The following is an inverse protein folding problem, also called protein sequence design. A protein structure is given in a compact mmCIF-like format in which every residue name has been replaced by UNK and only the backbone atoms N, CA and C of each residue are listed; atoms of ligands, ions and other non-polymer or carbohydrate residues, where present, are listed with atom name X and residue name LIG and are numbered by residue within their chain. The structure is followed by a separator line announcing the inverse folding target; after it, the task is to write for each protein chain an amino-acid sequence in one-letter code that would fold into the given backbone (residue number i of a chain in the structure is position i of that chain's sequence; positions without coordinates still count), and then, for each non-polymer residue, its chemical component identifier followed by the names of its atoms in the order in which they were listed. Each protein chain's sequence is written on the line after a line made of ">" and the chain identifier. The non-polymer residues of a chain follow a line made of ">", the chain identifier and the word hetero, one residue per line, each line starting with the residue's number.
data_IF_950173480244
#
_entry.id   IF_950173480244
#
_cell.length_a   1.000
_cell.length_b   1.000
_cell.length_c   1.000
_cell.angle_alpha   90.00
_cell.angle_beta   90.00
_cell.angle_gamma   90.00
#
_symmetry.space_group_name_H-M   'P 1'
#
loop_
_entity.id
_entity.type
_entity.pdbx_description
1 polymer ?
#
# COMPACT_ATOMS: atom_id res chain seq x y z
N UNK A 1 -10.94 15.43 -29.98
CA UNK A 1 -10.06 15.41 -29.08
C UNK A 1 -10.32 15.11 -28.16
N UNK A 2 -9.32 14.37 -27.41
CA UNK A 2 -9.62 14.48 -25.47
C UNK A 2 -9.67 15.80 -24.65
N UNK A 3 -11.17 16.13 -24.23
CA UNK A 3 -10.67 17.18 -23.42
C UNK A 3 -10.13 16.71 -22.18
N UNK A 4 -8.89 17.98 -21.68
CA UNK A 4 -8.62 18.08 -20.59
C UNK A 4 -9.38 17.90 -19.03
N UNK A 5 -10.32 17.72 -19.20
CA UNK A 5 -11.30 17.38 -18.15
C UNK A 5 -10.98 16.14 -18.09
N UNK A 6 -10.96 15.06 -19.07
CA UNK A 6 -10.65 13.63 -18.91
C UNK A 6 -9.32 13.49 -18.03
N UNK A 7 -8.15 13.91 -18.54
CA UNK A 7 -6.88 14.22 -18.15
C UNK A 7 -6.92 14.74 -17.08
N UNK A 8 -7.41 15.48 -16.30
CA UNK A 8 -7.69 16.31 -14.88
C UNK A 8 -8.42 14.94 -13.76
N UNK A 9 -9.64 14.15 -14.62
CA UNK A 9 -10.15 13.19 -14.09
C UNK A 9 -9.26 11.92 -13.47
N UNK A 10 -8.48 11.12 -14.23
CA UNK A 10 -7.80 10.20 -14.22
C UNK A 10 -6.67 10.72 -13.20
N UNK A 11 -6.11 11.46 -13.26
CA UNK A 11 -4.84 11.92 -12.49
C UNK A 11 -5.40 11.86 -11.21
N UNK A 12 -7.05 12.39 -11.00
CA UNK A 12 -6.91 12.96 -9.42
C UNK A 12 -7.75 11.47 -8.90
N UNK A 13 -8.23 10.80 -9.74
CA UNK A 13 -8.71 9.11 -9.15
C UNK A 13 -7.42 9.01 -9.06
N UNK A 14 -6.12 8.76 -9.70
CA UNK A 14 -5.09 8.07 -8.89
C UNK A 14 -4.93 8.84 -7.75
N UNK A 15 -4.70 9.57 -7.36
CA UNK A 15 -4.58 10.83 -5.79
C UNK A 15 -5.55 10.45 -4.77
N UNK A 16 -6.91 10.18 -5.57
CA UNK A 16 -7.82 9.61 -4.35
C UNK A 16 -7.61 8.52 -3.80
N UNK A 17 -7.50 7.35 -5.33
CA UNK A 17 -6.82 5.71 -4.62
C UNK A 17 -5.61 5.39 -3.93
N UNK A 18 -4.64 6.87 -4.34
CA UNK A 18 -3.63 6.76 -2.87
C UNK A 18 -3.96 6.62 -1.69
N UNK A 19 -4.72 7.75 -1.43
CA UNK A 19 -5.38 7.87 0.02
C UNK A 19 -6.37 6.58 0.50
N UNK A 20 -7.19 5.99 -0.15
CA UNK A 20 -7.63 5.24 -0.24
C UNK A 20 -7.12 3.37 -0.15
N UNK A 21 -6.00 4.02 -0.51
CA UNK A 21 -4.44 2.75 -0.08
C UNK A 21 -3.65 3.16 1.18
N UNK A 22 -3.54 4.16 1.45
CA UNK A 22 -2.93 4.44 2.84
C UNK A 22 -4.47 4.13 4.17
N UNK A 23 -5.34 4.42 3.61
CA UNK A 23 -6.46 4.22 4.57
C UNK A 23 -6.63 2.39 5.01
N UNK A 24 -5.75 1.63 3.92
CA UNK A 24 -6.55 0.03 4.10
C UNK A 24 -5.26 -0.15 4.90
N UNK A 25 -4.21 0.25 4.93
CA UNK A 25 -3.09 -0.34 5.90
C UNK A 25 -3.32 -0.79 7.04
N UNK A 26 -4.21 0.39 7.88
CA UNK A 26 -4.54 0.04 9.01
C UNK A 26 -5.02 -0.83 9.82
N UNK A 27 -5.79 -1.61 9.15
CA UNK A 27 -6.76 -3.24 8.95
C UNK A 27 -5.60 -4.18 9.38
N UNK A 28 -4.39 -4.35 8.09
CA UNK A 28 -3.40 -5.20 8.42
C UNK A 28 -2.51 -5.20 9.47
N UNK A 29 -2.29 -3.96 10.15
CA UNK A 29 -1.65 -3.50 11.25
C UNK A 29 -2.51 -3.91 12.10
N UNK A 30 -3.85 -3.63 12.33
CA UNK A 30 -4.40 -4.03 13.74
C UNK A 30 -4.21 -5.76 13.83
N UNK A 31 -4.82 -6.39 12.63
CA UNK A 31 -4.75 -7.77 13.19
C UNK A 31 -3.60 -8.45 12.92
N UNK A 32 -2.55 -8.07 12.34
CA UNK A 32 -0.81 -8.89 12.95
C UNK A 32 -0.79 -8.65 14.45
N UNK A 33 -0.95 -6.80 14.98
CA UNK A 33 -0.80 -6.78 16.37
C UNK A 33 -1.70 -7.69 17.10
N UNK A 34 -2.81 -7.87 16.92
CA UNK A 34 -3.72 -9.05 17.66
C UNK A 34 -2.86 -10.06 17.79
N UNK A 35 -2.71 -10.43 16.40
CA UNK A 35 -1.64 -12.15 16.32
C UNK A 35 -1.02 -11.90 16.95
N UNK A 36 -0.13 -10.82 17.35
CA UNK A 36 1.47 -11.18 18.18
C UNK A 36 0.69 -11.08 19.65
N UNK A 37 -0.22 -10.48 20.18
CA UNK A 37 -0.53 -10.52 21.57
C UNK A 37 -1.10 -12.22 21.70
N UNK A 38 -2.13 -13.04 21.00
CA UNK A 38 -2.53 -14.24 21.50
C UNK A 38 -1.12 -14.96 21.16
N UNK A 39 0.01 -14.92 20.78
CA UNK A 39 1.04 -15.58 20.12
C UNK A 39 1.80 -15.24 22.10
N UNK A 40 2.00 -14.11 22.20
CA UNK A 40 2.77 -14.21 23.11
C UNK A 40 1.91 -14.53 24.78
N UNK A 41 0.83 -14.45 24.61
CA UNK A 41 -0.28 -14.98 25.79
C UNK A 41 -0.36 -16.53 25.71
N UNK A 42 -0.40 -16.90 24.89
CA UNK A 42 0.00 -19.00 24.84
C UNK A 42 1.38 -19.02 24.96
N UNK A 43 2.46 -18.35 24.93
CA UNK A 43 3.93 -18.60 24.86
C UNK A 43 4.05 -18.20 26.17
N UNK A 44 3.28 -17.43 26.96
CA UNK A 44 3.44 -17.08 28.76
C UNK A 44 3.42 -18.14 29.23
N UNK A 45 1.97 -18.86 29.09
CA UNK A 45 1.71 -20.07 29.83
C UNK A 45 2.81 -21.71 30.55
N UNK A 46 3.67 -21.39 29.75
CA UNK A 46 4.66 -22.50 30.15
C UNK A 46 4.43 -23.67 29.46
N UNK A 47 4.58 -23.79 28.04
CA UNK A 47 4.22 -25.58 27.28
C UNK A 47 4.99 -26.46 28.06
N UNK A 48 4.47 -27.37 27.99
CA UNK A 48 5.32 -28.76 28.38
C UNK A 48 5.15 -29.65 27.43
N UNK A 49 6.00 -30.66 27.30
CA UNK A 49 6.45 -32.24 27.01
C UNK A 49 5.66 -32.01 25.29
N UNK A 50 5.13 -33.23 24.55
CA UNK A 50 4.66 -33.31 23.32
C UNK A 50 3.83 -31.84 22.70
N UNK A 51 3.22 -31.37 23.14
CA UNK A 51 2.47 -29.75 23.26
C UNK A 51 3.55 -28.63 22.87
N UNK A 52 4.81 -28.35 23.89
CA UNK A 52 5.87 -27.68 23.42
C UNK A 52 6.52 -27.97 22.23
N UNK A 53 6.97 -29.37 21.75
CA UNK A 53 7.41 -29.33 20.13
C UNK A 53 6.02 -29.02 19.37
N UNK A 54 5.17 -29.31 19.20
CA UNK A 54 3.98 -29.03 18.24
C UNK A 54 3.68 -27.44 17.92
N UNK A 55 3.65 -26.84 19.36
CA UNK A 55 3.89 -25.40 19.66
C UNK A 55 4.49 -24.19 19.06
N UNK A 56 5.75 -25.18 19.00
CA UNK A 56 7.30 -24.82 18.89
C UNK A 56 7.08 -25.00 17.30
N UNK A 57 6.73 -25.50 16.60
CA UNK A 57 6.75 -25.66 14.83
C UNK A 57 5.62 -24.87 14.59
N UNK A 58 4.36 -24.92 15.26
CA UNK A 58 3.51 -23.78 14.55
C UNK A 58 3.63 -22.68 14.75
N UNK A 59 4.13 -22.17 15.81
CA UNK A 59 4.78 -20.94 16.37
C UNK A 59 5.89 -20.70 14.66
N UNK A 60 7.00 -21.39 14.82
CA UNK A 60 7.99 -20.83 13.75
C UNK A 60 7.38 -20.78 12.39
N UNK A 61 6.35 -21.65 11.98
CA UNK A 61 5.50 -21.33 10.70
C UNK A 61 4.43 -20.11 11.08
N UNK A 62 3.93 -20.14 12.27
CA UNK A 62 3.24 -18.79 12.13
C UNK A 62 4.21 -17.49 11.79
N UNK A 63 5.27 -17.37 12.44
CA UNK A 63 6.69 -16.23 12.85
C UNK A 63 6.47 -15.89 11.02
N UNK A 64 6.83 -17.42 10.42
CA UNK A 64 7.33 -17.32 8.88
C UNK A 64 6.74 -16.50 8.21
N UNK A 65 5.64 -17.02 8.03
CA UNK A 65 4.34 -15.87 7.73
C UNK A 65 3.49 -14.71 8.30
N UNK A 66 4.21 -14.63 9.03
CA UNK A 66 3.84 -13.07 10.18
C UNK A 66 4.81 -11.86 9.35
N UNK A 67 6.26 -12.84 9.28
CA UNK A 67 7.52 -11.54 8.55
C UNK A 67 7.20 -11.59 7.06
N UNK A 68 6.55 -12.59 6.29
CA UNK A 68 6.36 -12.44 4.84
C UNK A 68 4.83 -10.71 4.82
N UNK A 69 4.09 -11.19 5.41
CA UNK A 69 2.56 -10.43 6.29
C UNK A 69 3.56 -9.32 5.76
N UNK A 70 4.36 -9.04 7.00
CA UNK A 70 4.76 -7.47 7.15
C UNK A 70 5.64 -6.94 6.26
N UNK A 71 6.42 -8.05 5.37
CA UNK A 71 7.22 -7.61 4.23
C UNK A 71 6.80 -7.01 3.52
N UNK A 72 5.40 -7.79 2.69
CA UNK A 72 4.72 -6.94 2.28
C UNK A 72 3.90 -5.87 2.35
N UNK A 73 3.60 -5.47 3.54
CA UNK A 73 2.71 -4.84 4.50
C UNK A 73 3.83 -3.25 3.95
N UNK A 74 4.66 -3.51 4.63
CA UNK A 74 5.67 -2.22 4.38
C UNK A 74 6.03 -1.74 3.14
N UNK A 75 5.94 -2.80 1.78
CA UNK A 75 5.94 -2.67 0.54
C UNK A 75 5.20 -1.99 0.37
N UNK A 76 3.82 -2.12 0.48
CA UNK A 76 2.51 -1.66 0.19
C UNK A 76 2.56 0.30 0.44
N UNK A 77 3.01 -0.11 2.02
CA UNK A 77 3.09 1.48 2.01
C UNK A 77 3.72 2.50 2.15
N UNK A 78 5.14 1.77 2.17
CA UNK A 78 6.20 2.86 1.60
C UNK A 78 7.29 1.68 0.96
N UNK A 79 8.69 2.05 0.40
CA UNK A 79 9.26 1.33 -0.58
C UNK A 79 10.75 0.54 0.71
N UNK A 80 10.06 0.27 1.76
CA UNK A 80 11.11 0.00 3.44
C UNK A 80 11.36 0.82 3.82
N UNK A 81 12.37 1.98 3.32
CA UNK A 81 12.77 2.80 3.69
C UNK A 81 12.60 4.31 3.23
N UNK A 82 11.84 4.16 2.44
CA UNK A 82 11.65 5.31 1.29
C UNK A 82 9.88 5.23 1.35
N UNK A 83 9.69 7.03 1.49
CA UNK A 83 8.47 6.75 1.14
C UNK A 83 7.70 6.52 -0.35
N UNK A 84 6.45 5.95 -0.74
CA UNK A 84 6.39 6.00 -2.09
C UNK A 84 6.35 7.69 -3.10
N UNK A 85 7.11 7.92 -4.14
CA UNK A 85 7.27 9.08 -4.83
C UNK A 85 5.73 9.29 -5.44
N UNK A 86 5.23 9.78 -5.24
CA UNK A 86 3.90 9.91 -6.54
C UNK A 86 3.97 11.54 -7.02
N UNK A 87 4.00 11.26 -8.32
CA UNK A 87 4.25 12.64 -9.27
C UNK A 87 2.76 13.48 -9.08
N UNK A 88 3.88 14.91 -9.07
CA UNK A 88 2.94 16.02 -8.60
C UNK A 88 2.62 16.74 -10.07
N UNK A 89 1.98 17.58 -10.15
CA UNK A 89 1.74 18.60 -11.31
C UNK A 89 2.82 19.96 -10.76
N UNK A 90 3.24 20.04 -11.64
CA UNK A 90 3.66 21.27 -11.60
C UNK A 90 3.36 22.37 -10.73
N UNK A 91 4.19 23.21 -9.91
CA UNK A 91 3.45 23.88 -8.96
C UNK A 91 3.12 25.07 -9.85
N UNK A 92 1.76 25.97 -9.45
CA UNK A 92 1.53 26.76 -10.19
C UNK A 92 2.10 27.96 -10.73
N UNK A 93 3.02 28.45 -10.09
CA UNK A 93 3.98 29.41 -10.08
C UNK A 93 4.65 28.80 -11.33
N UNK A 94 5.26 27.96 -11.59
CA UNK A 94 5.60 27.15 -13.14
C UNK A 94 5.20 27.32 -14.07
N UNK A 95 3.78 26.94 -13.83
CA UNK A 95 2.97 27.19 -15.32
C UNK A 95 2.20 28.15 -15.40
N UNK A 96 2.20 29.43 -14.54
CA UNK A 96 1.98 30.82 -14.44
C UNK A 96 3.20 31.45 -15.69
N UNK A 97 4.74 31.29 -14.96
CA UNK A 97 5.83 31.10 -15.58
C UNK A 97 5.69 30.97 -17.31
N UNK A 98 5.46 29.65 -17.72
CA UNK A 98 5.34 29.29 -18.66
C UNK A 98 4.19 30.13 -19.91
N UNK A 99 2.76 30.35 -18.76
CA UNK A 99 2.25 31.00 -19.63
C UNK A 99 2.33 32.04 -19.99
N UNK A 100 3.39 33.07 -19.56
CA UNK A 100 4.13 34.27 -19.56
C UNK A 100 4.95 34.12 -20.79
N UNK A 101 5.64 32.96 -20.49
CA UNK A 101 6.61 33.12 -21.84
C UNK A 101 6.01 33.12 -23.31
N UNK A 102 4.78 32.17 -23.29
CA UNK A 102 3.96 31.89 -24.77
C UNK A 102 3.63 33.44 -25.03
N UNK A 103 2.92 33.80 -24.20
CA UNK A 103 2.59 35.50 -24.04
C UNK A 103 3.85 36.53 -25.08
N UNK A 104 4.63 36.32 -24.72
CA UNK A 104 5.70 37.36 -24.90
C UNK A 104 6.38 36.95 -25.75
N UNK A 105 6.48 35.15 -26.55
CA UNK A 105 6.77 35.28 -27.84
C UNK A 105 5.74 35.26 -29.23
N UNK A 106 4.69 35.89 -28.49
CA UNK A 106 3.54 36.32 -29.45
C UNK A 106 2.76 35.03 -30.61
N UNK A 107 2.57 33.99 -29.92
CA UNK A 107 2.26 32.68 -30.39
C UNK A 107 0.65 32.72 -30.81
N UNK A 108 0.06 33.06 -31.82
CA UNK A 108 -1.46 33.02 -32.49
C UNK A 108 -1.97 31.66 -31.35
N UNK A 109 -1.13 30.57 -31.41
CA UNK A 109 -2.21 29.48 -30.86
C UNK A 109 -1.75 29.39 -29.25
N UNK A 110 -0.97 30.00 -28.39
CA UNK A 110 -0.69 30.01 -27.08
C UNK A 110 -1.60 29.34 -26.32
N UNK A 111 -2.79 29.38 -26.28
CA UNK A 111 -3.83 28.54 -25.45
C UNK A 111 -3.79 27.27 -26.08
N UNK A 112 -3.77 26.98 -27.03
CA UNK A 112 -3.54 24.91 -27.43
C UNK A 112 -2.24 24.78 -27.10
N UNK A 113 -1.21 25.46 -27.02
CA UNK A 113 -0.22 24.80 -26.89
C UNK A 113 0.12 24.95 -25.34
N UNK A 114 -0.45 25.85 -24.43
CA UNK A 114 -0.69 25.61 -22.98
C UNK A 114 -1.39 24.05 -22.25
N UNK A 115 -2.51 24.26 -23.39
CA UNK A 115 -3.33 23.22 -23.11
C UNK A 115 -3.13 21.67 -22.88
N UNK A 116 -2.42 21.99 -24.18
CA UNK A 116 -1.38 20.21 -24.35
C UNK A 116 0.17 20.02 -23.45
N UNK A 117 0.37 21.11 -23.38
CA UNK A 117 1.09 21.18 -21.89
C UNK A 117 0.87 20.60 -20.95
N UNK A 118 -0.49 21.42 -20.52
CA UNK A 118 -1.07 20.34 -19.31
C UNK A 118 -1.67 19.38 -19.71
N UNK A 119 -2.26 18.50 -20.46
CA UNK A 119 -2.55 17.46 -21.07
C UNK A 119 -1.41 16.34 -20.86
N UNK A 120 -0.21 17.19 -21.30
CA UNK A 120 1.11 16.13 -21.24
C UNK A 120 1.57 15.81 -19.33
N UNK A 121 1.68 16.79 -18.87
CA UNK A 121 1.64 16.57 -17.60
C UNK A 121 0.70 16.03 -16.91
N UNK A 122 -0.59 16.22 -17.11
CA UNK A 122 -1.73 15.02 -16.30
C UNK A 122 -1.21 13.89 -16.48
N UNK A 123 -1.19 13.32 -17.95
CA UNK A 123 -1.49 12.41 -18.54
C UNK A 123 -0.01 11.26 -17.39
N UNK A 124 1.14 12.31 -17.83
CA UNK A 124 2.53 11.69 -16.93
C UNK A 124 2.44 11.41 -15.71
N UNK A 125 1.74 12.29 -15.12
CA UNK A 125 1.09 12.58 -12.97
C UNK A 125 0.50 11.10 -13.18
N UNK A 126 -0.48 10.88 -13.84
CA UNK A 126 -1.49 10.09 -13.66
C UNK A 126 -1.08 8.51 -14.25
N UNK A 127 -0.19 8.48 -15.51
CA UNK A 127 0.53 7.17 -15.38
C UNK A 127 1.71 6.35 -14.20
N UNK A 128 2.64 7.27 -13.96
CA UNK A 128 3.42 7.39 -13.48
C UNK A 128 2.81 6.68 -12.23
N UNK A 129 1.47 7.66 -11.54
CA UNK A 129 1.19 6.94 -9.78
C UNK A 129 0.04 6.08 -10.17
N UNK A 130 -0.73 5.85 -11.45
CA UNK A 130 -1.45 4.47 -11.58
C UNK A 130 -0.12 2.97 -11.69
N UNK A 131 0.90 3.27 -12.48
CA UNK A 131 1.88 1.77 -12.11
C UNK A 131 2.24 1.99 -10.38
N UNK A 132 2.38 3.15 -10.06
CA UNK A 132 2.89 2.92 -7.97
C UNK A 132 1.44 2.41 -7.79
N UNK A 133 0.45 2.78 -7.21
CA UNK A 133 -1.08 2.36 -7.27
C UNK A 133 -0.78 0.83 -7.25
N UNK A 134 -1.07 0.84 -8.87
CA UNK A 134 -1.07 -1.00 -8.95
C UNK A 134 0.22 -2.16 -8.44
N UNK A 135 0.96 -1.15 -8.34
CA UNK A 135 1.85 -2.45 -7.40
C UNK A 135 2.04 -2.56 -5.78
N UNK A 136 1.22 -1.05 -5.50
CA UNK A 136 1.31 -1.14 -3.85
C UNK A 136 -0.60 -2.03 -3.66
N UNK A 137 -1.11 -2.16 -4.34
CA UNK A 137 -2.52 -2.93 -4.73
C UNK A 137 -2.05 -4.46 -4.55
N UNK A 138 -0.67 -5.00 -5.31
CA UNK A 138 -0.68 -5.97 -5.40
C UNK A 138 0.10 -6.59 -4.33
N UNK A 139 0.95 -5.34 -3.50
CA UNK A 139 1.91 -5.92 -2.13
C UNK A 139 1.09 -6.05 -1.11
N UNK A 140 0.17 -5.08 -1.17
CA UNK A 140 -1.28 -5.36 -0.33
C UNK A 140 -2.39 -6.95 -0.17
N UNK A 141 -2.77 -7.48 -1.64
CA UNK A 141 -3.11 -8.33 -1.81
C UNK A 141 -2.33 -9.69 -1.15
N UNK A 142 -0.77 -9.45 -1.62
CA UNK A 142 0.13 -10.78 -1.02
C UNK A 142 0.10 -10.58 0.86
N UNK A 143 0.39 -9.18 1.37
CA UNK A 143 0.09 -9.43 2.47
C UNK A 143 -1.30 -9.48 3.51
N UNK A 144 -2.00 -9.67 2.76
CA UNK A 144 -3.44 -10.24 2.76
C UNK A 144 -3.66 -11.77 2.87
N UNK A 145 -2.76 -12.49 2.00
CA UNK A 145 -2.71 -13.53 2.00
C UNK A 145 -1.98 -14.34 2.65
N UNK A 146 -1.06 -13.65 3.37
CA UNK A 146 -0.12 -14.06 4.30
C UNK A 146 -0.77 -14.09 5.43
N UNK A 147 -1.30 -13.00 5.61
CA UNK A 147 -2.00 -12.80 7.10
C UNK A 147 -3.42 -14.06 7.28
N UNK A 148 -3.85 -14.11 6.17
CA UNK A 148 -4.72 -15.27 6.19
C UNK A 148 -4.49 -16.50 6.69
N UNK A 149 -3.41 -16.66 6.11
CA UNK A 149 -2.35 -18.19 6.19
C UNK A 149 -2.23 -18.02 7.80
N UNK A 150 -1.70 -17.14 8.63
CA UNK A 150 -1.42 -16.81 9.72
C UNK A 150 -2.80 -16.94 10.81
N UNK A 151 -3.80 -16.34 10.00
CA UNK A 151 -4.95 -16.36 11.06
C UNK A 151 -5.55 -18.44 11.26
N UNK A 152 -5.33 -18.76 10.01
CA UNK A 152 -5.81 -19.89 10.38
C UNK A 152 -4.59 -20.92 10.96
N UNK A 153 -3.01 -20.88 11.26
CA UNK A 153 -2.39 -21.59 11.78
C UNK A 153 -2.03 -20.69 13.74
N UNK A 154 -2.93 -19.82 13.50
CA UNK A 154 -3.45 -18.95 15.16
C UNK A 154 -4.23 -19.93 15.72
N UNK A 155 -5.66 -20.11 14.68
CA UNK A 155 -7.08 -20.42 15.09
C UNK A 155 -6.50 -22.02 15.61
N UNK A 156 -5.52 -22.89 14.38
CA UNK A 156 -5.26 -24.19 14.89
C UNK A 156 -4.13 -24.51 16.10
N UNK A 157 -3.40 -23.16 16.56
CA UNK A 157 -2.31 -23.30 17.80
C UNK A 157 -3.85 -23.33 18.47
N UNK A 158 -4.71 -22.08 19.06
CA UNK A 158 -5.78 -21.93 19.97
C UNK A 158 -6.34 -22.83 20.01
N UNK A 159 -6.85 -23.79 19.07
CA UNK A 159 -7.54 -25.23 19.46
C UNK A 159 -6.45 -26.24 20.49
N UNK A 160 -5.71 -26.60 19.83
CA UNK A 160 -4.92 -27.48 20.56
C UNK A 160 -4.54 -27.14 21.94
N UNK A 161 -4.55 -25.44 21.99
CA UNK A 161 -3.92 -25.24 23.30
C UNK A 161 -5.00 -25.21 24.79
N UNK A 162 -6.31 -24.87 24.06
CA UNK A 162 -7.50 -25.59 24.22
C UNK A 162 -7.84 -26.89 25.21
N UNK A 163 -7.74 -27.67 24.10
CA UNK A 163 -8.01 -28.93 24.26
C UNK A 163 -6.54 -29.57 25.03
N UNK A 164 -5.66 -29.09 25.02
CA UNK A 164 -3.72 -29.47 26.06
C UNK A 164 -4.49 -29.13 27.51
N UNK A 165 -5.35 -28.19 27.66
CA UNK A 165 -5.73 -27.36 28.86
C UNK A 165 -6.88 -27.92 29.66
N UNK A 166 -7.89 -28.42 28.86
CA UNK A 166 -9.18 -29.06 29.08
C UNK A 166 -8.79 -30.93 29.87
#
# INVERSE_FOLDING_TARGET
>A
MIDISFYKEFYFKEIERKNVLDSKVSLPILVLSILVSIHVFILSKGLTGNFLLLSMVLSTINGLAFFVALFFLTKSYSNLFYSHWYKELPVMNDILTYEKKLEKEGLKNKSEILEEYLKRELADCASENFNLNKKRTENLAKCKQWMFINILFTAFLVIVYAVFLL
#
